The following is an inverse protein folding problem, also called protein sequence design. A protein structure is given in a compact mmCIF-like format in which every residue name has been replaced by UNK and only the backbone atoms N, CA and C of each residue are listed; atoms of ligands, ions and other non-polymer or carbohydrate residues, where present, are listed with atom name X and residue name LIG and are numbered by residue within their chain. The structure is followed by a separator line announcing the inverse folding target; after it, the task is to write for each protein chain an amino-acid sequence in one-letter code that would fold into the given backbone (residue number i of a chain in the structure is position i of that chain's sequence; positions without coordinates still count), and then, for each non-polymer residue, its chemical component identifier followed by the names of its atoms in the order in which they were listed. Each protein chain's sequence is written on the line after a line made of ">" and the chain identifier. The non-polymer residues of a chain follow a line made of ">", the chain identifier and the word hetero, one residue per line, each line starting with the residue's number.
data_IF_268353992580
#
_entry.id   IF_268353992580
#
_cell.length_a   1.000
_cell.length_b   1.000
_cell.length_c   1.000
_cell.angle_alpha   90.00
_cell.angle_beta   90.00
_cell.angle_gamma   90.00
#
_symmetry.space_group_name_H-M   'P 1'
#
loop_
_entity.id
_entity.type
_entity.pdbx_description
1 polymer ?
#
# COMPACT_ATOMS: atom_id res chain seq x y z
N UNK A 1 -1.85 -9.25 -36.24
CA UNK A 1 -1.57 -9.23 -35.27
C UNK A 1 -0.52 -8.09 -34.70
N UNK A 2 -1.40 -6.61 -35.52
CA UNK A 2 -0.99 -5.39 -35.26
C UNK A 2 -0.48 -4.72 -33.55
N UNK A 3 0.67 -4.66 -33.32
CA UNK A 3 0.64 -3.98 -32.15
C UNK A 3 0.65 -2.69 -32.35
N UNK A 4 -0.30 -2.25 -32.04
CA UNK A 4 -0.58 -0.42 -32.05
C UNK A 4 0.33 -0.04 -31.16
N UNK A 5 1.94 0.39 -31.44
CA UNK A 5 2.61 1.33 -31.41
C UNK A 5 2.13 2.31 -30.45
N UNK A 6 1.91 2.08 -28.82
CA UNK A 6 1.29 3.37 -28.22
C UNK A 6 2.65 4.19 -28.34
N UNK A 7 1.96 5.90 -28.03
CA UNK A 7 2.72 6.60 -28.39
C UNK A 7 3.44 7.11 -26.99
N UNK A 8 4.79 7.70 -27.43
CA UNK A 8 5.69 8.25 -26.41
C UNK A 8 4.91 8.78 -24.56
N UNK A 9 4.20 9.76 -25.22
CA UNK A 9 3.30 10.15 -24.65
C UNK A 9 1.98 9.14 -23.60
N UNK A 10 1.23 8.25 -24.00
CA UNK A 10 0.36 7.82 -23.43
C UNK A 10 0.98 7.03 -22.58
N UNK A 11 2.64 6.20 -23.20
CA UNK A 11 2.88 5.46 -22.27
C UNK A 11 3.17 6.11 -20.94
N UNK A 12 3.59 7.47 -21.00
CA UNK A 12 4.51 7.99 -19.79
C UNK A 12 2.89 8.10 -19.11
N UNK A 13 1.89 8.81 -20.08
CA UNK A 13 0.42 8.92 -19.06
C UNK A 13 0.31 7.62 -18.35
N UNK A 14 0.27 6.45 -18.98
CA UNK A 14 0.06 5.30 -18.31
C UNK A 14 0.37 5.04 -17.02
N UNK A 15 2.13 5.43 -17.39
CA UNK A 15 2.56 5.05 -16.13
C UNK A 15 2.90 5.67 -14.78
N UNK A 16 2.53 6.61 -15.23
CA UNK A 16 2.13 7.73 -14.44
C UNK A 16 0.41 7.09 -13.47
N UNK A 17 -0.51 7.27 -14.07
CA UNK A 17 -1.65 6.43 -13.36
C UNK A 17 -1.57 5.38 -12.97
N UNK A 18 -0.49 4.37 -13.36
CA UNK A 18 -0.09 3.07 -12.69
C UNK A 18 0.02 3.45 -11.05
N UNK A 19 1.47 4.23 -11.28
CA UNK A 19 2.21 4.40 -9.82
C UNK A 19 1.10 5.12 -8.89
N UNK A 20 0.54 5.76 -9.26
CA UNK A 20 -0.61 6.70 -8.36
C UNK A 20 -1.97 5.49 -7.77
N UNK A 21 -2.16 4.94 -8.77
CA UNK A 21 -2.57 3.39 -8.48
C UNK A 21 -2.18 2.35 -7.45
N UNK A 22 -0.73 2.26 -7.38
CA UNK A 22 0.17 1.75 -6.65
C UNK A 22 0.08 1.95 -5.45
N UNK A 23 -0.07 3.52 -5.41
CA UNK A 23 0.19 3.94 -4.05
C UNK A 23 -1.14 4.21 -3.39
N UNK A 24 -2.05 4.30 -3.79
CA UNK A 24 -3.60 4.53 -3.18
C UNK A 24 -3.61 2.75 -2.90
N UNK A 25 -3.70 1.35 -3.47
CA UNK A 25 -3.45 0.34 -3.01
C UNK A 25 -3.05 -0.10 -1.94
N UNK A 26 -1.14 0.74 -1.66
CA UNK A 26 -0.43 0.97 -0.88
C UNK A 26 -1.25 1.15 0.65
N UNK A 27 -2.30 2.43 0.09
CA UNK A 27 -2.30 3.37 1.43
C UNK A 27 -3.96 1.97 2.35
N UNK A 28 -4.88 1.65 0.97
CA UNK A 28 -5.45 0.69 1.53
C UNK A 28 -5.33 -0.34 2.02
N UNK A 29 -4.58 -0.91 1.74
CA UNK A 29 -3.54 -2.40 2.44
C UNK A 29 -3.24 -2.14 3.65
N UNK A 30 -2.82 -0.77 3.95
CA UNK A 30 -2.07 -0.36 5.36
C UNK A 30 -3.41 -0.41 6.45
N UNK A 31 -4.23 0.41 5.57
CA UNK A 31 -5.71 0.85 6.42
C UNK A 31 -6.82 -0.40 7.02
N UNK A 32 -6.15 -1.76 6.10
CA UNK A 32 -7.10 -2.72 6.42
C UNK A 32 -6.20 -3.66 7.10
N UNK A 33 -4.93 -3.98 7.75
CA UNK A 33 -4.06 -3.97 8.49
C UNK A 33 -4.50 -3.27 9.51
N UNK A 34 -4.51 -2.57 9.95
CA UNK A 34 -4.41 -1.37 10.47
C UNK A 34 -5.95 -1.73 11.78
N UNK A 35 -6.82 -2.19 10.95
CA UNK A 35 -7.86 -2.18 11.05
C UNK A 35 -8.14 -4.25 11.94
N UNK A 36 -7.13 -4.55 10.85
CA UNK A 36 -6.91 -5.97 11.35
C UNK A 36 -6.35 -6.32 13.26
N UNK A 37 -5.36 -5.44 12.86
CA UNK A 37 -4.53 -5.02 14.20
C UNK A 37 -5.27 -4.76 15.48
N UNK A 38 -6.51 -3.94 14.97
CA UNK A 38 -7.65 -3.21 16.01
C UNK A 38 -8.46 -4.30 16.35
N UNK A 39 -8.75 -4.97 15.74
CA UNK A 39 -9.72 -6.26 15.93
C UNK A 39 -9.17 -7.03 16.98
N UNK A 40 -7.84 -7.64 16.36
CA UNK A 40 -7.02 -7.93 17.39
C UNK A 40 -6.86 -7.90 18.55
N UNK A 41 -6.19 -6.49 18.63
CA UNK A 41 -5.90 -6.00 19.90
C UNK A 41 -7.38 -5.93 20.91
N UNK A 42 -8.63 -5.63 20.37
CA UNK A 42 -10.20 -6.15 21.07
C UNK A 42 -10.12 -6.99 22.29
N UNK A 43 -9.70 -8.18 21.01
CA UNK A 43 -10.04 -9.05 21.40
C UNK A 43 -8.73 -9.92 22.93
N UNK A 44 -7.33 -8.99 23.02
CA UNK A 44 -6.66 -9.35 24.14
C UNK A 44 -6.09 -8.11 24.79
N UNK A 45 -6.90 -7.72 25.90
CA UNK A 45 -6.87 -7.00 26.43
C UNK A 45 -5.60 -6.33 26.55
N UNK A 46 -4.81 -4.67 26.69
CA UNK A 46 -3.33 -4.59 26.84
C UNK A 46 -2.90 -5.23 28.18
N UNK A 47 -1.58 -6.10 28.65
CA UNK A 47 -0.88 -6.83 29.09
C UNK A 47 -0.01 -5.86 30.06
N UNK A 48 0.42 -6.42 30.97
CA UNK A 48 1.60 -5.25 31.36
C UNK A 48 2.65 -5.57 30.81
N UNK A 49 2.89 -3.76 29.96
CA UNK A 49 4.31 -3.85 29.82
C UNK A 49 5.35 -4.43 30.91
N UNK A 50 6.45 -4.75 30.02
CA UNK A 50 8.00 -4.68 30.99
C UNK A 50 8.15 -5.52 32.28
N UNK A 51 6.77 -6.49 32.73
CA UNK A 51 6.57 -7.26 33.96
C UNK A 51 7.40 -8.50 33.43
N UNK A 52 7.46 -9.48 32.73
CA UNK A 52 8.51 -9.89 32.25
C UNK A 52 9.97 -10.34 31.99
N UNK A 53 10.23 -8.79 32.07
CA UNK A 53 11.31 -8.23 31.75
C UNK A 53 12.41 -7.02 32.25
N UNK A 54 11.63 -6.57 33.82
CA UNK A 54 11.81 -5.60 34.56
C UNK A 54 13.13 -5.52 34.84
N UNK A 55 14.02 -6.97 35.16
CA UNK A 55 15.29 -6.90 35.89
C UNK A 55 15.93 -7.10 34.52
N UNK A 56 15.72 -7.12 33.94
CA UNK A 56 16.86 -7.17 31.95
C UNK A 56 16.74 -5.54 31.80
N UNK A 57 15.89 -4.75 31.95
CA UNK A 57 15.95 -3.64 30.94
C UNK A 57 16.27 -2.23 31.78
N UNK A 58 17.48 -2.14 31.69
CA UNK A 58 17.98 -0.77 32.31
C UNK A 58 16.85 0.71 33.24
N UNK A 59 17.23 1.25 34.07
CA UNK A 59 16.35 1.95 34.92
C UNK A 59 15.51 2.82 34.11
N UNK A 60 16.25 3.48 33.40
CA UNK A 60 15.78 5.12 32.82
C UNK A 60 14.94 4.05 31.76
N UNK A 61 14.67 3.01 30.94
CA UNK A 61 13.83 2.29 30.09
C UNK A 61 12.51 2.12 31.31
N UNK A 62 13.02 1.55 32.13
CA UNK A 62 11.70 0.82 33.29
C UNK A 62 11.06 1.96 33.68
N UNK A 63 11.69 3.09 33.86
CA UNK A 63 10.79 4.40 34.33
C UNK A 63 10.07 4.92 32.90
N UNK A 64 10.19 4.62 31.77
CA UNK A 64 9.09 5.03 30.93
C UNK A 64 8.49 4.29 29.71
N UNK A 65 7.88 3.19 30.66
CA UNK A 65 7.50 2.17 30.44
C UNK A 65 5.71 2.49 30.19
N UNK A 66 4.68 2.46 29.43
CA UNK A 66 3.95 3.11 29.69
C UNK A 66 2.42 2.23 30.43
N UNK A 67 1.50 2.57 30.86
CA UNK A 67 0.55 2.35 32.09
C UNK A 67 -0.44 1.46 31.01
N UNK A 68 -0.50 -0.04 31.65
CA UNK A 68 -1.96 -0.73 31.21
C UNK A 68 -3.02 0.62 31.17
N UNK A 69 -3.81 1.15 31.99
CA UNK A 69 -4.04 2.19 32.09
C UNK A 69 -4.62 3.17 31.01
N UNK A 70 -3.67 4.00 30.70
CA UNK A 70 -3.40 4.79 29.80
C UNK A 70 -3.25 4.15 28.50
N UNK A 71 -2.54 2.91 28.19
CA UNK A 71 -2.88 1.97 26.39
C UNK A 71 -4.61 2.03 26.82
N UNK A 72 -5.03 1.67 27.51
CA UNK A 72 -6.53 0.79 27.59
C UNK A 72 -7.57 2.16 27.38
N UNK A 73 -6.93 3.19 27.72
CA UNK A 73 -7.71 4.52 27.09
C UNK A 73 -7.67 4.56 25.63
N UNK A 74 -6.66 4.95 25.34
CA UNK A 74 -6.26 5.24 23.88
C UNK A 74 -6.44 3.84 22.83
N UNK A 75 -6.79 2.43 23.39
CA UNK A 75 -7.27 1.58 22.81
C UNK A 75 -8.38 1.19 23.34
N UNK A 76 -9.52 1.57 23.31
CA UNK A 76 -10.26 1.03 24.23
C UNK A 76 -10.61 -0.25 23.74
N UNK A 77 -11.14 -1.37 24.41
CA UNK A 77 -11.99 -2.52 24.00
C UNK A 77 -12.77 -2.55 23.25
N UNK A 78 -12.58 -3.00 21.70
CA UNK A 78 -13.71 -3.69 21.06
C UNK A 78 -14.81 -3.95 21.66
N UNK A 79 -15.96 -3.88 20.52
CA UNK A 79 -17.39 -4.50 21.07
C UNK A 79 -17.41 -5.93 20.51
N UNK A 80 -16.66 -6.41 20.18
CA UNK A 80 -16.32 -7.89 19.40
C UNK A 80 -16.92 -8.34 18.43
N UNK A 81 -17.49 -7.19 17.58
CA UNK A 81 -18.04 -6.56 16.17
C UNK A 81 -17.07 -7.03 15.21
N UNK A 82 -16.11 -6.63 15.36
CA UNK A 82 -14.70 -6.48 14.71
C UNK A 82 -14.09 -7.78 14.74
N UNK A 83 -14.00 -8.40 15.28
CA UNK A 83 -13.13 -9.71 15.55
C UNK A 83 -14.06 -10.71 14.73
N UNK A 84 -15.36 -10.59 14.38
CA UNK A 84 -16.11 -11.53 13.28
C UNK A 84 -15.98 -11.05 12.19
N UNK A 85 -15.54 -10.17 11.97
CA UNK A 85 -15.24 -9.52 10.42
C UNK A 85 -13.50 -9.77 10.20
N UNK A 86 -13.18 -10.37 10.54
CA UNK A 86 -11.50 -10.71 10.67
C UNK A 86 -11.61 -11.39 9.49
N UNK A 87 -11.92 -12.78 9.22
CA UNK A 87 -12.10 -13.24 8.16
C UNK A 87 -12.57 -12.70 6.60
N UNK A 88 -13.24 -11.71 6.59
CA UNK A 88 -13.44 -10.66 6.10
C UNK A 88 -12.09 -10.02 5.24
N UNK A 89 -11.82 -9.20 6.67
CA UNK A 89 -10.42 -8.46 6.55
C UNK A 89 -9.83 -9.19 5.87
N UNK A 90 -8.83 -10.33 6.34
CA UNK A 90 -8.14 -10.79 5.57
C UNK A 90 -8.26 -11.51 4.05
N UNK A 91 -9.57 -11.95 3.51
CA UNK A 91 -10.10 -11.56 2.54
C UNK A 91 -9.62 -10.77 1.47
N UNK A 92 -10.19 -9.60 2.35
CA UNK A 92 -9.92 -8.49 1.43
C UNK A 92 -8.49 -7.95 1.60
N UNK A 93 -7.80 -8.24 2.43
CA UNK A 93 -6.03 -7.89 2.14
C UNK A 93 -5.47 -8.78 0.85
N UNK A 94 -5.79 -9.78 1.02
CA UNK A 94 -5.55 -11.10 -0.11
C UNK A 94 -5.73 -10.72 -1.43
N UNK A 95 -7.05 -10.19 -1.45
CA UNK A 95 -7.89 -9.49 -2.75
C UNK A 95 -6.75 -8.19 -3.35
N UNK A 96 -7.07 -6.97 -2.05
CA UNK A 96 -5.73 -6.32 -2.70
C UNK A 96 -4.29 -6.26 -2.66
N UNK A 97 -3.39 -7.26 -1.94
CA UNK A 97 -2.35 -8.02 -2.63
C UNK A 97 -2.31 -8.27 -3.91
N UNK A 98 -3.45 -9.49 -4.47
CA UNK A 98 -3.45 -9.91 -5.60
C UNK A 98 -3.40 -8.49 -6.82
N UNK A 99 -4.63 -7.97 -6.45
CA UNK A 99 -4.78 -6.75 -7.29
C UNK A 99 -3.05 -5.46 -7.78
N UNK A 100 -2.92 -5.46 -6.72
CA UNK A 100 -1.56 -4.79 -5.96
C UNK A 100 -0.55 -5.64 -7.18
N UNK A 101 -0.27 -6.85 -6.64
CA UNK A 101 0.69 -7.17 -7.97
C UNK A 101 0.18 -7.31 -9.56
N UNK A 102 -0.87 -7.34 -9.70
CA UNK A 102 -1.20 -6.33 -11.22
C UNK A 102 -1.33 -5.55 -11.83
N UNK A 103 -1.20 -4.29 -10.86
CA UNK A 103 -0.54 -2.80 -10.91
C UNK A 103 0.90 -2.89 -10.83
N UNK A 104 1.74 -3.59 -10.36
CA UNK A 104 2.43 -3.41 -10.07
C UNK A 104 3.72 -4.13 -11.60
N UNK A 105 2.86 -5.23 -12.07
CA UNK A 105 3.53 -6.32 -13.42
C UNK A 105 2.91 -5.61 -14.58
N UNK A 106 1.61 -4.86 -14.10
CA UNK A 106 1.41 -3.70 -15.61
C UNK A 106 2.01 -2.24 -15.40
N UNK A 107 2.65 -1.74 -14.62
CA UNK A 107 3.78 -0.58 -14.90
C UNK A 107 5.09 -0.85 -14.89
N UNK A 108 5.52 -2.56 -14.47
CA UNK A 108 7.02 -3.25 -14.79
C UNK A 108 6.89 -2.97 -16.52
N UNK A 109 5.67 -3.82 -16.98
CA UNK A 109 5.44 -3.94 -18.12
C UNK A 109 5.48 -2.79 -19.53
N UNK A 110 4.97 -1.45 -18.83
CA UNK A 110 4.72 0.36 -19.36
C UNK A 110 6.31 0.48 -19.27
N UNK A 111 6.85 -0.19 -18.19
CA UNK A 111 8.04 0.99 -18.30
C UNK A 111 9.79 0.24 -19.31
N UNK A 112 9.32 -1.25 -19.23
CA UNK A 112 9.85 -1.96 -20.24
C UNK A 112 9.67 -1.69 -21.59
N UNK A 113 8.32 -1.63 -22.10
CA UNK A 113 7.72 -0.69 -23.21
C UNK A 113 8.33 0.89 -23.61
N UNK A 114 8.59 1.60 -22.53
CA UNK A 114 8.73 2.76 -22.98
C UNK A 114 10.59 2.78 -22.78
N UNK A 115 11.65 1.66 -22.02
CA UNK A 115 12.83 1.70 -22.25
C UNK A 115 13.10 1.34 -23.67
N UNK A 116 12.31 0.38 -24.03
CA UNK A 116 12.91 -0.34 -25.67
C UNK A 116 12.32 0.76 -26.77
N UNK A 117 11.20 1.74 -26.80
CA UNK A 117 11.21 2.68 -27.46
C UNK A 117 12.03 3.64 -27.13
N UNK A 118 12.83 3.81 -25.93
CA UNK A 118 13.82 5.08 -26.03
C UNK A 118 14.89 4.68 -26.69
N UNK A 119 15.59 3.29 -26.46
CA UNK A 119 16.17 2.74 -27.04
C UNK A 119 16.36 2.95 -28.33
N UNK A 120 15.57 2.44 -29.38
CA UNK A 120 15.49 2.72 -30.63
C UNK A 120 15.27 4.46 -31.07
N UNK A 121 14.32 4.88 -30.41
CA UNK A 121 14.36 6.21 -30.99
C UNK A 121 14.74 7.28 -29.36
N UNK A 122 16.13 7.70 -29.22
CA UNK A 122 16.48 8.35 -28.05
C UNK A 122 16.07 9.82 -28.49
N UNK A 123 15.91 9.96 -29.58
CA UNK A 123 15.07 11.41 -29.98
C UNK A 123 13.53 11.49 -30.28
N UNK A 124 13.10 10.42 -30.01
CA UNK A 124 11.87 10.69 -29.18
C UNK A 124 11.43 11.41 -28.44
N UNK A 125 12.39 11.62 -27.19
CA UNK A 125 12.18 12.77 -26.22
C UNK A 125 11.89 13.59 -26.68
N UNK A 126 12.44 14.40 -27.53
CA UNK A 126 13.12 15.96 -27.84
C UNK A 126 11.88 16.15 -29.35
N UNK A 127 11.19 14.90 -29.62
CA UNK A 127 9.63 15.38 -30.36
C UNK A 127 8.38 16.13 -29.45
N UNK A 128 8.05 17.07 -30.31
CA UNK A 128 6.68 18.31 -29.75
C UNK A 128 5.50 17.13 -29.96
N UNK A 129 4.73 17.15 -28.81
CA UNK A 129 3.34 16.27 -28.51
C UNK A 129 2.44 17.28 -30.05
N UNK A 130 2.39 16.29 -31.08
CA UNK A 130 1.89 16.61 -32.16
C UNK A 130 0.32 16.79 -31.69
N UNK A 131 -0.22 17.93 -31.80
CA UNK A 131 -1.97 17.53 -31.55
C UNK A 131 -2.77 16.92 -32.39
N UNK A 132 -3.27 15.85 -31.78
CA UNK A 132 -4.68 14.95 -32.81
C UNK A 132 -5.04 16.20 -33.55
N UNK A 133 -5.21 16.03 -34.88
CA UNK A 133 -5.82 16.70 -35.63
C UNK A 133 -7.42 16.16 -36.04
N UNK A 134 -8.15 17.39 -35.13
CA UNK A 134 -9.50 16.81 -34.77
C UNK A 134 -10.10 17.35 -36.12
N UNK A 135 -10.70 15.57 -36.51
CA UNK A 135 -11.12 15.44 -37.99
C UNK A 135 -13.14 15.94 -37.62
N UNK A 136 -13.48 16.78 -38.20
CA UNK A 136 -14.51 17.38 -38.87
C UNK A 136 -15.90 16.48 -38.33
#
# INVERSE_FOLDING_TARGET
>A
MTSCVDPLPDLRLARRALRAERERVAWWRRAVRARMDLAVAAAAPAGVLGEQVAFLLPLDVCLQVPRPDELGTALPPGDGHDLGRLPELRALDARLATYERGVVDALDRTTARLVELLAGDPSATLRPRTPAVEGR
#
